data_IF_069545027247
#
_entry.id   IF_069545027247
#
_cell.length_a   1.000
_cell.length_b   1.000
_cell.length_c   1.000
_cell.angle_alpha   90.00
_cell.angle_beta   90.00
_cell.angle_gamma   90.00
#
_symmetry.space_group_name_H-M   'P 1'
#
loop_
_entity.id
_entity.type
_entity.pdbx_description
1 polymer ?
#
# COMPACT_ATOMS: atom_id res chain seq x y z
N UNK A 1 24.52 -56.63 0.90
CA UNK A 1 23.25 -56.36 -0.12
C UNK A 1 23.14 -54.70 0.14
N UNK A 2 23.75 -54.32 -0.92
CA UNK A 2 23.80 -52.70 -1.22
C UNK A 2 22.24 -52.03 -1.45
N UNK A 3 22.38 -51.12 -0.64
CA UNK A 3 20.86 -50.05 -0.85
C UNK A 3 21.52 -48.74 -1.57
N UNK A 4 21.49 -48.73 -2.66
CA UNK A 4 21.17 -47.49 -3.23
C UNK A 4 20.30 -46.95 -3.21
N UNK A 5 20.35 -45.50 -3.61
CA UNK A 5 18.96 -44.87 -4.03
C UNK A 5 18.81 -43.72 -2.57
N UNK A 6 19.20 -42.48 -3.24
CA UNK A 6 18.17 -41.32 -3.37
C UNK A 6 18.78 -40.21 -3.88
N UNK A 7 18.36 -39.83 -5.53
CA UNK A 7 18.85 -38.56 -5.95
C UNK A 7 18.23 -37.56 -5.23
N UNK A 8 19.89 -36.59 -5.03
CA UNK A 8 19.30 -35.28 -4.78
C UNK A 8 19.23 -34.13 -5.67
N UNK A 9 18.00 -33.82 -5.99
CA UNK A 9 17.66 -33.27 -7.16
C UNK A 9 18.01 -31.64 -7.29
N UNK A 10 18.92 -31.45 -8.24
CA UNK A 10 20.00 -30.08 -8.06
C UNK A 10 19.22 -29.08 -9.22
N UNK A 11 17.72 -29.10 -9.01
CA UNK A 11 17.48 -27.95 -9.89
C UNK A 11 16.39 -26.87 -8.34
N UNK A 12 17.30 -26.10 -7.70
CA UNK A 12 16.64 -25.13 -6.98
C UNK A 12 17.63 -23.74 -7.54
N UNK A 13 16.76 -22.95 -8.24
CA UNK A 13 16.83 -21.44 -8.50
C UNK A 13 18.03 -20.72 -7.83
N UNK A 14 19.85 -20.67 -7.87
CA UNK A 14 20.56 -19.95 -7.51
C UNK A 14 20.08 -18.48 -7.17
N UNK A 15 20.11 -17.49 -6.70
CA UNK A 15 19.35 -16.69 -6.53
C UNK A 15 18.51 -15.99 -5.41
N UNK A 16 18.21 -16.51 -4.32
CA UNK A 16 17.89 -15.44 -2.88
C UNK A 16 18.76 -16.45 -1.82
N UNK A 17 19.66 -15.90 -1.49
CA UNK A 17 20.03 -15.85 -0.08
C UNK A 17 18.86 -15.74 0.99
N UNK A 18 18.09 -16.27 0.88
CA UNK A 18 16.89 -15.47 2.29
C UNK A 18 17.73 -15.48 4.18
N UNK A 19 17.75 -14.21 4.27
CA UNK A 19 18.47 -14.24 5.79
C UNK A 19 17.33 -14.99 6.45
N UNK A 20 18.71 -15.45 7.60
CA UNK A 20 18.78 -16.47 8.80
C UNK A 20 17.76 -15.78 9.67
N UNK A 21 16.46 -16.58 9.62
CA UNK A 21 15.73 -16.37 11.14
C UNK A 21 16.56 -15.55 11.90
N UNK A 22 16.04 -14.35 11.96
CA UNK A 22 16.67 -13.54 13.61
C UNK A 22 15.17 -13.88 14.13
N UNK A 23 14.90 -14.33 15.27
CA UNK A 23 13.34 -14.56 15.60
C UNK A 23 13.25 -13.35 16.89
N UNK A 24 11.76 -12.65 15.64
CA UNK A 24 11.50 -11.49 15.96
C UNK A 24 10.52 -11.46 17.52
N UNK A 25 11.41 -11.45 18.41
CA UNK A 25 10.64 -11.69 19.44
C UNK A 25 9.45 -10.95 19.94
N UNK A 26 8.13 -12.08 19.41
CA UNK A 26 6.65 -11.50 19.67
C UNK A 26 6.56 -11.22 21.28
N UNK A 27 7.09 -10.27 21.73
CA UNK A 27 7.36 -9.55 22.86
C UNK A 27 5.65 -9.73 22.60
N UNK A 28 4.92 -9.45 23.89
CA UNK A 28 3.60 -9.93 24.33
C UNK A 28 2.88 -8.12 24.50
N UNK A 29 2.98 -7.68 23.57
CA UNK A 29 3.00 -6.16 23.09
C UNK A 29 1.71 -5.96 23.66
N UNK A 30 0.24 -6.78 23.30
CA UNK A 30 -0.64 -6.69 23.06
C UNK A 30 -1.48 -6.09 24.39
N UNK A 31 -1.03 -6.06 25.25
CA UNK A 31 -1.58 -5.40 26.81
C UNK A 31 -0.76 -3.57 26.45
N UNK A 32 0.59 -3.23 26.42
CA UNK A 32 1.29 -2.57 26.67
C UNK A 32 0.83 -1.63 25.67
N UNK A 33 0.54 -2.00 24.43
CA UNK A 33 0.70 -1.73 22.98
C UNK A 33 -1.29 -0.88 23.37
N UNK A 34 -1.82 -1.85 23.52
CA UNK A 34 -3.64 -1.09 23.77
C UNK A 34 -3.72 -0.21 24.75
N UNK A 35 -3.24 -0.50 25.92
CA UNK A 35 -2.87 1.10 26.94
C UNK A 35 -2.27 2.18 26.27
N UNK A 36 -1.34 2.04 25.33
CA UNK A 36 -0.40 3.12 24.51
C UNK A 36 -1.52 3.62 23.47
N UNK A 37 -2.16 2.34 22.59
CA UNK A 37 -3.05 3.38 21.55
C UNK A 37 -3.74 3.84 22.02
N UNK A 38 -4.66 3.62 23.48
CA UNK A 38 -5.82 4.17 24.11
C UNK A 38 -5.15 5.40 24.70
N UNK A 39 -3.76 5.71 25.38
CA UNK A 39 -3.36 6.47 25.70
C UNK A 39 -3.43 8.14 24.37
N UNK A 40 -2.71 6.99 23.26
CA UNK A 40 -2.63 8.23 22.07
C UNK A 40 -3.78 9.02 22.30
N UNK A 41 -5.12 8.02 21.74
CA UNK A 41 -5.93 8.41 21.38
C UNK A 41 -6.68 9.68 22.44
N UNK A 42 -6.83 9.25 23.79
CA UNK A 42 -6.80 10.22 24.83
C UNK A 42 -6.20 11.98 24.90
N UNK A 43 -4.99 11.36 24.08
CA UNK A 43 -4.06 12.42 24.59
C UNK A 43 -4.18 13.54 23.11
N UNK A 44 -4.60 13.27 22.27
CA UNK A 44 -4.95 13.38 20.66
C UNK A 44 -6.60 14.29 20.92
N UNK A 45 -7.30 14.11 21.66
CA UNK A 45 -8.69 14.73 21.61
C UNK A 45 -8.75 15.78 22.70
N UNK A 46 -9.89 17.31 22.18
CA UNK A 46 -10.00 18.47 22.90
C UNK A 46 -10.31 18.01 24.18
N UNK A 47 -11.39 16.62 24.56
CA UNK A 47 -11.71 16.42 25.91
C UNK A 47 -10.88 15.94 26.94
N UNK A 48 -9.51 15.57 26.45
CA UNK A 48 -8.73 15.40 27.76
C UNK A 48 -8.13 16.75 28.55
N UNK A 49 -8.15 17.50 27.54
CA UNK A 49 -7.69 18.91 27.97
C UNK A 49 -8.99 19.98 28.71
N UNK A 50 -9.89 19.33 28.11
CA UNK A 50 -11.38 19.61 28.94
C UNK A 50 -11.44 19.30 30.46
N UNK A 51 -11.72 17.70 29.98
CA UNK A 51 -11.70 17.09 31.67
C UNK A 51 -10.32 17.53 32.97
N UNK A 52 -8.71 17.67 32.23
CA UNK A 52 -7.78 18.33 33.13
C UNK A 52 -8.19 19.74 33.62
N UNK A 53 -8.83 20.40 32.88
CA UNK A 53 -9.64 21.76 33.16
C UNK A 53 -10.36 22.04 34.41
N UNK A 54 -11.35 20.89 34.05
CA UNK A 54 -12.62 20.41 35.41
C UNK A 54 -11.71 19.94 36.14
N UNK A 55 -10.97 19.30 36.27
CA UNK A 55 -10.52 18.65 37.49
C UNK A 55 -9.63 19.87 38.27
N UNK A 56 -8.84 20.75 37.67
CA UNK A 56 -8.07 22.25 37.88
C UNK A 56 -9.12 22.99 38.91
N UNK A 57 -10.58 23.32 38.00
CA UNK A 57 -11.23 24.21 38.56
C UNK A 57 -12.03 23.89 39.85
N UNK A 58 -12.30 22.45 39.69
CA UNK A 58 -13.06 21.47 40.93
C UNK A 58 -12.42 21.49 42.26
N UNK A 59 -10.81 21.33 42.14
CA UNK A 59 -9.94 21.37 43.03
C UNK A 59 -10.19 22.62 43.82
N UNK A 60 -9.50 23.63 42.80
CA UNK A 60 -9.57 25.12 43.96
C UNK A 60 -10.70 25.03 44.12
N UNK A 61 -11.84 25.20 43.16
CA UNK A 61 -13.05 25.43 44.21
C UNK A 61 -13.38 24.61 45.42
N UNK A 62 -13.01 23.44 45.49
CA UNK A 62 -13.45 22.71 46.66
C UNK A 62 -12.37 23.39 47.67
N UNK A 63 -10.92 23.59 47.63
CA UNK A 63 -9.69 23.88 48.64
C UNK A 63 -10.34 25.37 48.55
N UNK A 64 -10.96 26.34 47.84
CA UNK A 64 -11.07 27.81 48.30
C UNK A 64 -12.51 27.80 49.21
N UNK A 65 -13.38 26.86 49.09
CA UNK A 65 -14.77 26.81 49.64
C UNK A 65 -14.73 26.24 50.80
N UNK A 66 -13.71 25.26 50.98
CA UNK A 66 -13.90 24.25 52.21
C UNK A 66 -13.23 24.92 53.28
N UNK A 67 -13.96 25.01 54.96
CA UNK A 67 -13.35 25.92 55.83
C UNK A 67 -12.05 24.88 56.54
N UNK A 68 -10.83 25.88 57.23
CA UNK A 68 -9.63 25.73 57.36
C UNK A 68 -9.19 24.54 57.89
N UNK A 69 -9.93 23.42 58.16
CA UNK A 69 -9.85 21.84 59.14
C UNK A 69 -10.17 21.06 57.92
N UNK A 70 -10.51 21.11 57.31
CA UNK A 70 -10.64 20.32 55.74
C UNK A 70 -10.23 20.57 54.58
N UNK A 71 -9.73 22.10 54.40
CA UNK A 71 -8.43 22.03 53.20
C UNK A 71 -7.02 21.16 53.19
N UNK A 72 -7.46 20.42 52.00
CA UNK A 72 -6.12 19.86 51.79
C UNK A 72 -5.29 20.34 51.17
N UNK A 73 -5.28 21.47 50.72
CA UNK A 73 -4.17 22.06 49.59
C UNK A 73 -4.98 24.12 49.83
N UNK A 74 -4.23 24.27 51.02
CA UNK A 74 -4.82 25.75 51.17
C UNK A 74 -4.44 26.98 50.28
N UNK A 75 -5.32 27.32 49.77
CA UNK A 75 -5.32 28.87 49.11
C UNK A 75 -3.99 30.14 49.40
N UNK A 76 -3.61 29.49 50.39
CA UNK A 76 -2.37 30.83 51.34
C UNK A 76 -1.04 30.13 50.78
N UNK A 77 -1.00 28.92 51.00
CA UNK A 77 0.20 28.54 50.24
C UNK A 77 0.24 28.28 48.43
N UNK A 78 -0.63 29.06 47.60
CA UNK A 78 -0.66 28.77 45.98
C UNK A 78 -0.77 27.38 45.93
N UNK A 79 -1.73 26.20 46.29
CA UNK A 79 -1.81 25.09 46.14
C UNK A 79 -0.82 24.52 45.87
N UNK A 80 0.24 23.93 46.48
CA UNK A 80 1.36 23.51 46.75
C UNK A 80 1.09 22.25 46.24
N UNK A 81 0.21 21.33 46.68
CA UNK A 81 -0.20 20.08 46.45
C UNK A 81 -0.63 19.82 44.89
N UNK A 82 -2.00 20.62 44.39
CA UNK A 82 -1.68 20.70 43.13
C UNK A 82 -0.61 20.95 42.01
N UNK A 83 0.51 21.66 42.68
CA UNK A 83 1.29 22.33 41.71
C UNK A 83 2.21 21.07 41.64
N UNK A 84 2.39 20.23 42.71
CA UNK A 84 3.36 19.24 42.91
C UNK A 84 2.80 17.78 42.09
N UNK A 85 1.74 18.22 41.74
CA UNK A 85 1.38 16.90 41.07
C UNK A 85 1.36 16.97 39.45
N UNK A 86 0.76 18.48 39.47
CA UNK A 86 0.69 19.11 38.21
C UNK A 86 2.70 18.74 37.46
N UNK A 87 3.35 19.25 38.39
CA UNK A 87 5.00 18.60 37.89
C UNK A 87 5.40 17.51 37.97
N UNK A 88 4.77 16.41 39.06
CA UNK A 88 5.77 15.10 38.68
C UNK A 88 4.76 14.55 37.13
N UNK A 89 3.37 14.95 37.26
CA UNK A 89 2.94 14.32 35.90
C UNK A 89 3.36 14.58 34.30
N UNK A 90 3.99 16.34 34.26
CA UNK A 90 4.98 16.58 33.22
C UNK A 90 6.24 15.41 33.18
N UNK A 91 6.79 16.11 34.13
CA UNK A 91 7.90 14.68 34.49
C UNK A 91 7.73 13.49 33.72
N UNK A 92 6.55 12.69 33.81
CA UNK A 92 6.45 11.44 33.89
C UNK A 92 5.96 11.09 32.67
N UNK A 93 5.01 11.96 31.95
CA UNK A 93 4.72 11.89 30.76
C UNK A 93 5.93 12.06 29.37
N UNK A 94 6.99 12.84 29.36
CA UNK A 94 7.97 12.89 28.59
C UNK A 94 8.83 11.28 28.81
N UNK A 95 8.66 10.12 29.40
CA UNK A 95 9.54 9.25 29.21
C UNK A 95 8.13 8.06 28.61
N UNK A 96 7.12 8.79 28.90
CA UNK A 96 5.95 7.61 28.44
C UNK A 96 5.77 8.12 26.90
N UNK A 97 5.80 9.67 26.26
CA UNK A 97 5.66 10.18 25.22
C UNK A 97 7.04 9.45 24.84
N UNK A 98 8.34 9.30 24.89
CA UNK A 98 9.29 8.86 24.03
C UNK A 98 8.87 7.89 23.60
N UNK A 99 8.72 6.79 24.71
CA UNK A 99 7.92 5.10 24.23
C UNK A 99 7.10 4.79 23.16
N UNK A 100 6.48 6.08 23.16
CA UNK A 100 4.66 6.08 22.69
C UNK A 100 5.61 6.68 20.58
N UNK A 101 6.42 7.38 20.50
CA UNK A 101 6.94 7.64 19.59
C UNK A 101 8.08 6.85 19.39
N UNK A 102 9.16 6.02 20.01
CA UNK A 102 9.52 4.83 19.63
C UNK A 102 9.05 3.81 18.70
N UNK A 103 8.05 3.31 18.97
CA UNK A 103 7.03 2.62 18.39
C UNK A 103 6.14 2.96 17.11
N UNK A 104 6.25 4.62 17.05
CA UNK A 104 5.48 4.84 16.08
C UNK A 104 6.01 5.17 14.80
N UNK A 105 7.91 5.79 15.19
CA UNK A 105 8.34 5.33 13.83
C UNK A 105 9.12 4.19 13.72
N UNK A 106 9.04 3.40 14.49
CA UNK A 106 9.11 2.13 13.63
C UNK A 106 7.96 1.35 13.11
N UNK A 107 6.99 1.50 13.22
CA UNK A 107 5.89 1.94 12.15
C UNK A 107 6.02 2.65 10.93
N UNK A 108 6.35 3.80 10.90
CA UNK A 108 6.77 4.14 9.98
C UNK A 108 7.91 4.09 9.15
N UNK A 109 8.91 3.65 9.70
CA UNK A 109 9.70 2.88 9.37
C UNK A 109 9.29 1.76 8.02
N UNK A 110 8.91 1.07 8.82
CA UNK A 110 8.26 -0.30 8.07
C UNK A 110 7.49 0.41 7.10
N UNK A 111 6.21 1.42 7.20
CA UNK A 111 5.72 1.48 6.21
C UNK A 111 6.29 2.24 5.05
N UNK A 112 7.15 2.98 5.23
CA UNK A 112 8.20 3.38 3.94
C UNK A 112 8.97 2.43 3.24
N UNK A 113 9.86 1.49 4.01
CA UNK A 113 10.35 0.29 3.60
C UNK A 113 9.16 -0.29 2.54
N UNK A 114 8.13 -0.27 3.19
CA UNK A 114 7.04 -1.29 2.05
C UNK A 114 6.51 -0.84 0.81
N UNK A 115 6.47 1.07 0.94
CA UNK A 115 6.32 1.43 -0.04
C UNK A 115 7.29 1.92 -0.99
N UNK A 116 8.76 1.70 -0.47
CA UNK A 116 9.80 1.83 -1.46
C UNK A 116 9.87 0.53 -2.27
N UNK A 117 9.39 -0.56 -1.48
CA UNK A 117 9.40 -2.01 -1.99
C UNK A 117 8.28 -2.16 -3.23
N UNK A 118 7.44 -1.34 -3.57
CA UNK A 118 6.18 -1.49 -3.71
C UNK A 118 6.11 -0.21 -5.06
N UNK A 119 6.91 0.75 -4.73
CA UNK A 119 7.35 1.41 -6.18
C UNK A 119 8.41 0.73 -6.82
N UNK A 120 9.28 0.40 -6.45
CA UNK A 120 10.27 -0.49 -7.28
C UNK A 120 9.45 -1.09 -8.17
N UNK A 121 8.32 -2.34 -7.67
CA UNK A 121 7.46 -3.10 -8.40
C UNK A 121 6.81 -2.42 -9.59
N UNK A 122 6.28 -1.69 -8.91
CA UNK A 122 5.37 -0.30 -9.73
C UNK A 122 6.19 -0.37 -11.08
N UNK A 123 7.40 0.39 -10.74
CA UNK A 123 8.31 1.08 -11.91
C UNK A 123 8.66 -0.20 -12.97
N UNK A 124 9.01 -1.18 -12.43
CA UNK A 124 9.20 -3.03 -12.90
C UNK A 124 8.00 -3.19 -13.79
N UNK A 125 7.11 -3.37 -13.67
CA UNK A 125 5.50 -3.26 -13.86
C UNK A 125 5.57 -2.68 -15.05
N UNK A 126 5.78 -1.30 -14.88
CA UNK A 126 5.58 -0.06 -16.26
C UNK A 126 6.14 -0.35 -16.83
N UNK A 127 7.95 -0.43 -16.87
CA UNK A 127 8.68 -0.79 -17.66
C UNK A 127 8.17 -1.90 -18.66
N UNK A 128 8.07 -3.50 -17.89
CA UNK A 128 7.04 -4.29 -18.24
C UNK A 128 6.21 -4.03 -19.50
N UNK A 129 5.05 -3.67 -19.09
CA UNK A 129 4.03 -3.04 -20.06
C UNK A 129 4.40 -2.00 -21.03
N UNK A 130 5.16 -1.35 -20.72
CA UNK A 130 6.05 -0.58 -21.99
C UNK A 130 6.69 -0.86 -22.86
N UNK A 131 7.21 -2.13 -22.65
CA UNK A 131 8.32 -3.17 -23.77
C UNK A 131 7.15 -4.06 -24.19
N UNK A 132 6.38 -4.31 -23.64
CA UNK A 132 5.02 -5.29 -24.55
C UNK A 132 4.52 -4.40 -25.33
N UNK A 133 4.02 -3.42 -24.98
CA UNK A 133 3.36 -2.59 -26.04
C UNK A 133 3.84 -2.07 -27.17
N UNK A 134 5.54 -1.69 -27.04
CA UNK A 134 6.03 -1.51 -27.94
C UNK A 134 6.61 -3.12 -28.88
N UNK A 135 6.40 -4.13 -28.49
CA UNK A 135 6.32 -5.00 -29.02
C UNK A 135 4.56 -5.51 -29.88
N UNK A 136 3.84 -5.33 -29.06
CA UNK A 136 2.83 -5.44 -30.14
C UNK A 136 2.63 -4.37 -31.04
N UNK A 137 3.00 -2.88 -30.81
CA UNK A 137 2.76 -2.31 -31.65
C UNK A 137 3.75 -2.30 -32.86
N UNK A 138 4.99 -3.15 -32.59
CA UNK A 138 5.88 -3.57 -34.13
C UNK A 138 5.12 -5.05 -34.60
N UNK A 139 4.59 -6.18 -33.99
CA UNK A 139 4.19 -6.86 -34.69
C UNK A 139 2.60 -6.63 -35.18
N UNK A 140 1.90 -5.89 -35.11
CA UNK A 140 1.14 -5.00 -35.55
C UNK A 140 1.04 -4.11 -36.82
N UNK A 141 2.29 -3.67 -36.73
CA UNK A 141 2.71 -2.69 -38.36
C UNK A 141 3.35 -3.20 -38.92
N UNK A 142 3.80 -4.74 -39.22
CA UNK A 142 4.37 -5.69 -39.71
C UNK A 142 3.21 -6.53 -40.42
N UNK A 143 1.95 -6.85 -39.75
CA UNK A 143 1.00 -7.03 -40.31
C UNK A 143 -0.04 -6.32 -41.27
N UNK A 144 -0.38 -5.33 -40.69
CA UNK A 144 -0.95 -3.92 -41.29
C UNK A 144 0.10 -3.43 -42.17
N UNK A 145 0.83 -3.49 -43.09
CA UNK A 145 1.33 -3.22 -44.05
C UNK A 145 0.32 -2.33 -45.24
N UNK A 146 0.24 -0.94 -45.66
CA UNK A 146 -0.76 -0.35 -46.48
C UNK A 146 -0.15 -1.28 -47.43
N UNK A 147 0.59 -1.58 -48.21
CA UNK A 147 1.06 -2.21 -49.86
C UNK A 147 0.13 -3.62 -49.41
N UNK A 148 0.80 -4.55 -47.97
CA UNK A 148 0.02 -5.92 -48.47
C UNK A 148 -1.93 -6.06 -48.27
N UNK A 149 -2.19 -4.80 -47.38
CA UNK A 149 -3.94 -4.25 -47.70
C UNK A 149 -4.26 -4.07 -48.56
N UNK A 150 -3.44 -3.31 -49.83
CA UNK A 150 -3.50 -2.98 -50.81
C UNK A 150 -3.70 -3.86 -52.03
N UNK A 151 -2.39 -5.06 -51.74
CA UNK A 151 -2.62 -5.87 -52.85
C UNK A 151 -3.41 -6.66 -52.72
N UNK A 152 -3.83 -7.45 -51.64
CA UNK A 152 -5.04 -8.28 -51.51
C UNK A 152 -6.21 -8.05 -51.89
N UNK A 153 -6.68 -6.80 -51.43
CA UNK A 153 -7.67 -5.69 -51.86
C UNK A 153 -7.53 -5.49 -53.62
N UNK A 154 -6.63 -5.37 -53.91
CA UNK A 154 -6.27 -5.70 -55.66
C UNK A 154 -6.66 -7.00 -56.33
N UNK A 155 -6.43 -8.22 -55.32
CA UNK A 155 -6.00 -9.37 -55.95
C UNK A 155 -7.48 -9.83 -55.75
N UNK A 156 -7.92 -9.89 -54.58
CA UNK A 156 -9.96 -10.04 -55.09
C UNK A 156 -10.24 -8.77 -55.31
N UNK A 157 -10.29 -8.17 -55.85
CA UNK A 157 -11.25 -7.15 -56.83
C UNK A 157 -10.72 -8.05 -58.35
N UNK A 158 -9.81 -8.56 -58.65
CA UNK A 158 -9.55 -8.60 -60.13
C UNK A 158 -10.13 -10.18 -60.37
N UNK A 159 -9.83 -11.00 -58.98
CA UNK A 159 -10.42 -12.33 -58.55
C UNK A 159 -12.17 -12.02 -59.01
N UNK A 160 -12.86 -10.89 -58.79
CA UNK A 160 -14.52 -10.38 -58.43
C UNK A 160 -14.61 -9.73 -60.19
N UNK A 161 -13.30 -9.18 -60.96
CA UNK A 161 -13.56 -9.06 -62.54
C UNK A 161 -13.41 -9.89 -62.93
N UNK A 162 -12.62 -10.76 -63.35
CA UNK A 162 -12.25 -12.39 -63.81
C UNK A 162 -13.91 -12.96 -63.52
N UNK A 163 -14.24 -13.36 -62.62
CA UNK A 163 -15.80 -13.74 -62.40
C UNK A 163 -17.34 -13.35 -63.24
N UNK A 164 -16.92 -11.42 -63.31
CA UNK A 164 -17.77 -10.97 -63.75
C UNK A 164 -17.94 -10.98 -65.28
N UNK A 165 -16.12 -11.17 -65.54
CA UNK A 165 -16.20 -11.43 -67.34
C UNK A 165 -16.29 -12.80 -67.78
N UNK A 166 -15.97 -13.63 -67.38
CA UNK A 166 -16.13 -14.99 -67.20
C UNK A 166 -17.99 -15.20 -67.41
N UNK A 167 -18.65 -14.62 -66.80
CA UNK A 167 -20.20 -14.53 -66.65
C UNK A 167 -20.65 -13.89 -68.13
N UNK A 168 -19.60 -12.50 -68.78
CA UNK A 168 -20.49 -12.37 -69.44
C UNK A 168 -20.10 -13.14 -70.92
N UNK A 169 -18.76 -13.43 -71.24
CA UNK A 169 -18.75 -14.19 -72.25
C UNK A 169 -19.18 -15.84 -72.28
N UNK A 170 -19.60 -16.26 -71.26
CA UNK A 170 -20.43 -17.19 -71.33
C UNK A 170 -21.79 -17.01 -71.64
N UNK A 171 -22.22 -15.87 -71.13
CA UNK A 171 -23.69 -15.47 -71.74
C UNK A 171 -23.65 -15.00 -73.33
N UNK A 172 -22.54 -14.65 -73.87
CA UNK A 172 -22.30 -14.12 -75.31
C UNK A 172 -22.61 -15.91 -76.02
N UNK A 173 -21.65 -16.44 -75.54
CA UNK A 173 -21.49 -18.05 -76.30
C UNK A 173 -22.86 -18.57 -76.63
N UNK A 174 -23.55 -18.68 -75.11
CA UNK A 174 -24.56 -19.18 -74.98
C UNK A 174 -25.88 -18.27 -76.30
N UNK A 175 -25.96 -17.05 -76.47
CA UNK A 175 -26.51 -16.68 -77.18
C UNK A 175 -26.10 -16.52 -79.09
N UNK A 176 -24.83 -16.59 -78.81
CA UNK A 176 -24.18 -17.26 -80.73
C UNK A 176 -24.38 -18.36 -81.06
N UNK A 177 -25.24 -19.30 -80.50
CA UNK A 177 -25.31 -20.80 -80.22
C UNK A 177 -27.12 -20.94 -80.31
N UNK A 178 -27.95 -19.73 -80.58
CA UNK A 178 -29.59 -19.73 -80.27
C UNK A 178 -29.65 -19.37 -81.90
N UNK A 179 -28.56 -18.82 -82.25
CA UNK A 179 -29.16 -17.63 -83.93
C UNK A 179 -28.48 -18.71 -85.05
#
# INVERSE_FOLDING_TARGET
MARNSKDVRLDAPKGMRAPVLVPRRRQSSDRFGRFTEWIARAMGTPWFLLGLTAFCIAWLGYNTVAPENMRFDSAALGFTALTLILSLQASYAAPLILLAQNRQDDRDRVQIEQDRQRSERNLADTEYLAREVVALRLALKDMASRDFIRQELRSLLEELEEQRDGATTDGESADRSRA
#
